data_IF_019935671943
#
_entry.id   IF_019935671943
#
_cell.length_a   1.000
_cell.length_b   1.000
_cell.length_c   1.000
_cell.angle_alpha   90.00
_cell.angle_beta   90.00
_cell.angle_gamma   90.00
#
_symmetry.space_group_name_H-M   'P 1'
#
loop_
_entity.id
_entity.type
_entity.pdbx_description
1 polymer ?
#
# COMPACT_ATOMS: atom_id res chain seq x y z
N UNK A 1 48.01 23.17 105.37
CA UNK A 1 48.21 23.48 106.41
C UNK A 1 46.62 23.48 107.17
N UNK A 2 46.23 23.52 108.28
CA UNK A 2 45.17 23.57 109.34
C UNK A 2 44.23 22.10 109.28
N UNK A 3 44.04 21.28 109.75
CA UNK A 3 43.59 20.95 111.20
C UNK A 3 42.08 21.16 111.54
N UNK A 4 41.53 20.35 112.25
CA UNK A 4 41.47 18.90 112.71
C UNK A 4 40.09 18.68 113.33
N UNK A 5 39.71 17.09 113.05
CA UNK A 5 39.53 16.61 114.30
C UNK A 5 38.19 16.01 114.44
N UNK A 6 38.26 14.43 114.96
CA UNK A 6 37.21 13.80 115.66
C UNK A 6 36.71 12.74 115.58
N UNK A 7 37.01 11.77 115.83
CA UNK A 7 36.76 10.36 116.35
C UNK A 7 35.61 9.27 115.87
N UNK A 8 36.21 8.07 115.91
CA UNK A 8 35.42 7.04 117.08
C UNK A 8 34.40 5.95 115.83
N UNK A 9 35.05 4.68 115.01
CA UNK A 9 35.22 3.31 116.07
C UNK A 9 33.65 2.60 115.45
N UNK A 10 33.85 1.28 114.90
CA UNK A 10 33.50 -0.16 115.47
C UNK A 10 32.42 -0.53 115.66
N UNK A 11 33.23 -1.88 114.75
CA UNK A 11 31.90 -2.96 114.25
C UNK A 11 31.34 -3.10 112.87
N UNK A 12 31.77 -3.95 112.11
CA UNK A 12 31.44 -5.51 111.84
C UNK A 12 30.50 -6.10 111.40
N UNK A 13 30.17 -6.47 110.27
CA UNK A 13 29.35 -7.83 109.99
C UNK A 13 28.03 -7.94 110.71
N UNK A 14 27.08 -7.68 109.54
CA UNK A 14 27.27 -9.26 108.58
C UNK A 14 25.42 -8.61 108.11
N UNK A 15 25.60 -9.20 106.08
CA UNK A 15 24.82 -9.76 105.82
C UNK A 15 22.99 -9.87 105.48
N UNK A 16 22.59 -8.58 104.92
CA UNK A 16 22.93 -9.08 103.63
C UNK A 16 21.90 -10.46 103.03
N UNK A 17 20.71 -10.31 103.00
CA UNK A 17 20.03 -10.86 101.77
C UNK A 17 18.79 -11.48 102.06
N UNK A 18 17.98 -10.27 101.20
CA UNK A 18 16.87 -11.19 100.65
C UNK A 18 15.75 -11.51 100.61
N UNK A 19 14.75 -10.68 101.46
CA UNK A 19 13.93 -10.67 101.74
C UNK A 19 12.63 -10.13 102.41
N UNK A 20 12.17 -9.16 101.03
CA UNK A 20 11.36 -8.22 100.79
C UNK A 20 11.10 -7.75 99.49
N UNK A 21 10.25 -9.33 99.01
CA UNK A 21 10.26 -9.87 97.62
C UNK A 21 9.14 -9.26 97.06
N UNK A 22 8.63 -8.69 95.85
CA UNK A 22 8.31 -9.24 94.62
C UNK A 22 6.35 -9.23 94.67
N UNK A 23 5.98 -8.53 95.78
CA UNK A 23 4.02 -9.11 95.84
C UNK A 23 3.51 -8.39 95.17
N UNK A 24 3.60 -7.12 95.66
CA UNK A 24 2.90 -5.81 94.95
C UNK A 24 2.98 -6.03 92.89
N UNK A 25 4.53 -6.08 92.09
CA UNK A 25 4.20 -5.65 91.29
C UNK A 25 4.50 -7.26 90.35
N UNK A 26 4.26 -8.58 90.83
CA UNK A 26 3.77 -9.81 90.36
C UNK A 26 2.12 -9.83 89.98
N UNK A 27 1.72 -9.04 91.26
CA UNK A 27 -0.10 -9.34 91.01
C UNK A 27 -0.72 -8.34 90.01
N UNK A 28 -0.34 -6.83 89.36
CA UNK A 28 -0.43 -6.14 88.36
C UNK A 28 -0.05 -7.04 87.15
N UNK A 29 0.94 -7.63 87.22
CA UNK A 29 1.81 -7.98 85.84
C UNK A 29 0.95 -10.00 85.65
N UNK A 30 0.56 -10.33 86.41
CA UNK A 30 0.02 -11.64 86.37
C UNK A 30 -1.38 -11.65 85.79
N UNK A 31 -2.32 -10.41 86.07
CA UNK A 31 -3.72 -10.41 85.55
C UNK A 31 -3.53 -10.04 83.78
N UNK A 32 -2.95 -9.04 83.38
CA UNK A 32 -2.41 -8.72 82.14
C UNK A 32 -2.06 -9.02 80.80
N UNK A 33 -1.17 -10.28 81.58
CA UNK A 33 -0.29 -11.10 80.68
C UNK A 33 -1.14 -11.84 80.02
N UNK A 34 -2.13 -12.74 80.80
CA UNK A 34 -3.36 -13.48 79.90
C UNK A 34 -3.71 -12.87 78.59
N UNK A 35 -4.09 -11.63 78.69
CA UNK A 35 -5.27 -10.89 77.82
C UNK A 35 -4.65 -10.43 77.10
N UNK A 36 -3.44 -10.14 77.30
CA UNK A 36 -2.00 -9.95 75.84
C UNK A 36 -1.83 -10.99 75.38
N UNK A 37 -1.55 -12.13 75.86
CA UNK A 37 -1.38 -13.35 74.76
C UNK A 37 -2.66 -14.30 74.45
N UNK A 38 -3.80 -13.86 74.88
CA UNK A 38 -5.32 -14.12 74.23
C UNK A 38 -5.50 -13.18 73.34
N UNK A 39 -4.80 -11.75 72.95
CA UNK A 39 -5.46 -11.04 72.19
C UNK A 39 -4.34 -11.07 70.66
N UNK A 40 -2.51 -11.30 71.08
CA UNK A 40 -1.85 -11.78 70.31
C UNK A 40 -2.07 -12.72 69.62
N UNK A 41 -2.23 -14.13 70.64
CA UNK A 41 -3.08 -15.43 69.77
C UNK A 41 -4.58 -15.12 68.77
N UNK A 42 -5.14 -14.08 69.04
CA UNK A 42 -6.41 -13.87 68.53
C UNK A 42 -5.93 -12.99 67.13
N UNK A 43 -5.07 -12.18 67.44
CA UNK A 43 -4.57 -11.33 66.29
C UNK A 43 -4.01 -12.49 65.21
N UNK A 44 -3.10 -13.56 65.60
CA UNK A 44 -2.27 -14.51 65.25
C UNK A 44 -3.52 -15.40 64.39
N UNK A 45 -4.25 -15.56 65.05
CA UNK A 45 -5.53 -16.32 64.36
C UNK A 45 -5.96 -15.53 63.40
N UNK A 46 -6.44 -14.77 63.43
CA UNK A 46 -7.06 -13.29 62.56
C UNK A 46 -6.19 -13.62 61.23
N UNK A 47 -4.99 -13.46 61.48
CA UNK A 47 -4.08 -13.60 60.16
C UNK A 47 -3.78 -14.41 59.46
N UNK A 48 -3.91 -15.57 60.35
CA UNK A 48 -3.87 -16.80 59.67
C UNK A 48 -5.12 -17.49 59.20
N UNK A 49 -6.61 -17.10 59.42
CA UNK A 49 -7.70 -17.48 59.04
C UNK A 49 -7.61 -16.51 57.26
N UNK A 50 -6.87 -15.37 57.00
CA UNK A 50 -6.66 -14.57 55.96
C UNK A 50 -6.00 -15.40 54.94
N UNK A 51 -5.42 -16.55 55.33
CA UNK A 51 -4.14 -16.98 54.34
C UNK A 51 -4.21 -17.60 53.52
N UNK A 52 -5.95 -18.52 53.37
CA UNK A 52 -6.37 -19.07 52.37
C UNK A 52 -7.58 -18.39 51.34
N UNK A 53 -6.80 -17.46 50.70
CA UNK A 53 -7.51 -16.54 49.37
C UNK A 53 -6.95 -17.89 48.25
N UNK A 54 -7.60 -19.03 47.88
CA UNK A 54 -7.38 -19.79 46.80
C UNK A 54 -7.61 -18.98 45.69
N UNK A 55 -6.66 -18.66 45.30
CA UNK A 55 -6.43 -17.65 43.30
C UNK A 55 -7.14 -18.92 42.42
N UNK A 56 -8.68 -18.29 41.78
CA UNK A 56 -9.39 -18.92 41.59
C UNK A 56 -9.38 -18.96 39.94
N UNK A 57 -8.28 -20.12 38.67
CA UNK A 57 -7.72 -19.91 38.19
C UNK A 57 -9.04 -20.51 37.40
N UNK A 58 -9.40 -19.80 35.91
CA UNK A 58 -10.17 -20.25 35.23
C UNK A 58 -9.96 -21.41 34.31
N UNK A 59 -9.94 -22.70 33.96
CA UNK A 59 -9.78 -23.60 33.13
C UNK A 59 -10.83 -24.10 32.06
N UNK A 60 -10.49 -24.53 30.87
CA UNK A 60 -11.37 -24.33 29.92
C UNK A 60 -10.46 -25.57 29.27
N UNK A 61 -11.35 -27.28 29.34
CA UNK A 61 -11.56 -28.45 29.17
C UNK A 61 -11.05 -28.31 27.13
N UNK A 62 -10.21 -28.59 26.66
CA UNK A 62 -10.20 -28.40 25.66
C UNK A 62 -9.95 -30.38 24.37
N UNK A 63 -11.11 -30.15 23.58
CA UNK A 63 -11.87 -30.98 23.14
C UNK A 63 -10.85 -30.61 22.02
N UNK A 64 -10.11 -32.38 21.32
CA UNK A 64 -10.03 -32.43 19.76
C UNK A 64 -10.29 -32.00 18.82
N UNK A 65 -10.67 -30.98 17.79
CA UNK A 65 -11.21 -30.64 16.99
C UNK A 65 -10.24 -31.60 15.48
N UNK A 66 -10.91 -31.93 14.68
CA UNK A 66 -10.59 -32.97 13.61
C UNK A 66 -9.89 -31.59 12.81
N UNK A 67 -10.63 -30.46 12.35
CA UNK A 67 -9.80 -29.03 11.99
C UNK A 67 -10.42 -28.07 12.46
N UNK A 68 -9.45 -27.10 12.49
CA UNK A 68 -10.49 -25.85 12.75
C UNK A 68 -10.24 -24.39 12.08
N UNK A 69 -10.93 -23.81 11.48
CA UNK A 69 -11.09 -22.69 10.30
C UNK A 69 -10.65 -21.33 10.70
N UNK A 70 -9.36 -21.14 10.06
CA UNK A 70 -8.63 -19.67 10.02
C UNK A 70 -8.88 -18.75 9.50
N UNK A 71 -9.46 -17.82 9.59
CA UNK A 71 -9.86 -16.56 9.00
C UNK A 71 -8.76 -15.80 8.27
N UNK A 72 -8.12 -15.61 7.19
CA UNK A 72 -7.01 -15.16 6.72
C UNK A 72 -7.39 -13.58 5.79
N UNK A 73 -7.36 -12.43 6.44
CA UNK A 73 -7.36 -11.39 5.02
C UNK A 73 -6.61 -11.42 4.87
N UNK A 74 -6.87 -10.73 3.16
CA UNK A 74 -6.13 -10.51 2.27
C UNK A 74 -6.39 -9.14 1.27
N UNK A 75 -5.12 -8.39 1.20
CA UNK A 75 -5.77 -6.90 0.42
C UNK A 75 -5.41 -7.30 -0.90
N UNK A 76 -6.37 -7.27 -1.38
CA UNK A 76 -6.65 -7.52 -3.32
C UNK A 76 -7.14 -6.36 -3.96
N UNK A 77 -6.54 -5.97 -4.95
CA UNK A 77 -6.88 -4.83 -6.28
C UNK A 77 -7.66 -5.72 -7.43
N UNK A 78 -8.60 -5.36 -7.70
CA UNK A 78 -9.14 -5.91 -8.94
C UNK A 78 -9.22 -5.46 -10.09
N UNK A 79 -8.52 -5.51 -11.27
CA UNK A 79 -8.32 -4.90 -12.25
C UNK A 79 -9.25 -5.66 -13.88
N UNK A 80 -9.51 -4.79 -14.36
CA UNK A 80 -10.09 -5.35 -15.90
C UNK A 80 -9.27 -6.53 -16.14
N UNK A 81 -10.24 -7.28 -17.01
CA UNK A 81 -9.27 -8.68 -17.26
C UNK A 81 -8.77 -8.63 -18.86
N UNK A 82 -9.15 -7.32 -19.31
CA UNK A 82 -8.30 -7.07 -20.60
C UNK A 82 -8.23 -5.47 -20.75
N UNK A 83 -6.80 -4.57 -21.15
CA UNK A 83 -7.09 -3.42 -21.31
C UNK A 83 -6.22 -3.40 -21.93
N UNK A 84 -6.82 -2.27 -23.32
CA UNK A 84 -6.23 -1.61 -24.07
C UNK A 84 -5.49 -0.30 -24.18
N UNK A 85 -4.63 0.06 -24.65
CA UNK A 85 -4.05 1.18 -24.70
C UNK A 85 -3.70 1.73 -26.63
N UNK A 86 -4.89 2.54 -27.05
CA UNK A 86 -5.03 3.08 -27.66
C UNK A 86 -4.36 4.82 -27.83
N UNK A 87 -3.89 4.74 -29.94
CA UNK A 87 -3.14 5.54 -29.81
C UNK A 87 -3.14 6.43 -31.28
N UNK A 88 -2.67 7.05 -31.39
CA UNK A 88 -2.64 7.32 -32.87
C UNK A 88 -1.58 6.98 -33.64
N UNK A 89 -1.78 6.00 -35.11
CA UNK A 89 -0.13 5.61 -35.76
C UNK A 89 0.80 6.85 -36.28
N UNK A 90 0.49 8.02 -36.41
CA UNK A 90 1.02 9.48 -37.00
C UNK A 90 0.72 10.38 -35.73
N UNK A 91 1.87 11.36 -35.67
CA UNK A 91 1.81 11.97 -34.91
C UNK A 91 0.60 13.45 -35.37
N UNK A 92 0.41 13.98 -35.10
CA UNK A 92 -0.74 15.41 -35.36
C UNK A 92 -1.18 15.96 -34.70
N UNK A 93 -2.12 17.36 -35.42
CA UNK A 93 -3.04 17.81 -34.18
C UNK A 93 -4.54 16.80 -34.12
N UNK A 94 -4.86 17.34 -32.52
CA UNK A 94 -6.17 16.49 -32.58
C UNK A 94 -7.91 17.42 -33.13
N UNK A 95 -8.61 16.89 -34.14
CA UNK A 95 -9.05 18.27 -34.42
C UNK A 95 -10.51 17.59 -33.32
N UNK A 96 -10.69 16.27 -32.81
CA UNK A 96 -12.00 16.42 -32.18
C UNK A 96 -11.66 14.91 -30.78
N UNK A 97 -12.42 14.84 -30.07
CA UNK A 97 -12.84 13.72 -29.29
C UNK A 97 -14.18 13.39 -29.25
N UNK A 98 -14.49 12.39 -29.09
CA UNK A 98 -16.31 12.04 -29.72
C UNK A 98 -16.75 11.40 -28.53
N UNK A 99 -16.04 11.40 -27.52
CA UNK A 99 -16.35 10.27 -26.21
C UNK A 99 -15.99 10.62 -25.11
N UNK A 100 -16.40 10.72 -23.94
CA UNK A 100 -16.30 10.83 -22.48
C UNK A 100 -15.72 9.63 -21.67
N UNK A 101 -15.30 10.46 -20.89
CA UNK A 101 -14.54 9.09 -19.65
C UNK A 101 -15.68 8.38 -19.22
N UNK A 102 -15.63 6.96 -19.23
CA UNK A 102 -16.47 6.00 -19.12
C UNK A 102 -17.66 5.33 -19.71
N UNK A 103 -18.00 6.35 -20.84
CA UNK A 103 -18.54 6.05 -22.02
C UNK A 103 -18.69 4.66 -22.32
N UNK A 104 -19.40 3.72 -23.13
CA UNK A 104 -19.71 2.55 -23.74
C UNK A 104 -19.41 2.87 -25.25
N UNK A 105 -18.46 2.43 -25.81
CA UNK A 105 -18.27 2.01 -27.35
C UNK A 105 -18.55 1.01 -27.66
N UNK A 106 -18.77 0.80 -29.07
CA UNK A 106 -19.01 -0.45 -29.86
C UNK A 106 -17.84 -0.41 -30.67
N UNK A 107 -17.53 -1.49 -31.43
CA UNK A 107 -16.27 -1.98 -32.29
C UNK A 107 -16.91 -1.32 -33.35
N UNK A 108 -15.30 -0.81 -33.82
CA UNK A 108 -15.34 0.30 -35.19
C UNK A 108 -16.01 1.91 -34.51
N UNK A 109 -16.41 1.72 -33.52
CA UNK A 109 -16.98 3.59 -32.71
C UNK A 109 -15.79 4.43 -33.41
N UNK A 110 -15.45 5.62 -33.62
CA UNK A 110 -14.90 7.02 -34.13
C UNK A 110 -14.33 7.77 -32.53
N UNK A 111 -13.68 7.34 -31.76
CA UNK A 111 -13.23 8.05 -30.07
C UNK A 111 -12.49 9.28 -30.69
N UNK A 112 -11.89 9.63 -31.65
CA UNK A 112 -10.97 10.89 -31.56
C UNK A 112 -10.62 10.43 -33.11
N UNK A 113 -10.38 12.05 -33.78
CA UNK A 113 -10.12 12.36 -35.13
C UNK A 113 -8.82 13.40 -35.25
N UNK A 114 -8.14 13.43 -35.83
CA UNK A 114 -6.90 14.15 -36.09
C UNK A 114 -7.05 15.60 -37.50
N UNK A 115 -6.54 16.24 -36.75
CA UNK A 115 -6.85 17.16 -37.89
C UNK A 115 -5.71 16.67 -39.71
N UNK A 116 -6.55 16.02 -40.48
CA UNK A 116 -6.20 15.74 -41.39
C UNK A 116 -5.54 16.32 -43.07
N UNK A 117 -5.94 17.77 -42.25
CA UNK A 117 -5.29 18.64 -44.02
C UNK A 117 -4.54 18.44 -44.28
N UNK A 118 -2.83 18.22 -43.72
CA UNK A 118 -1.77 18.16 -44.66
C UNK A 118 -2.30 16.48 -45.14
N UNK A 119 -2.99 15.94 -44.65
CA UNK A 119 -3.06 14.51 -45.55
C UNK A 119 -4.24 14.80 -46.65
N UNK A 120 -4.94 15.76 -46.65
CA UNK A 120 -5.91 15.46 -48.18
C UNK A 120 -5.24 16.91 -48.85
N UNK A 121 -4.36 17.16 -48.68
CA UNK A 121 -3.47 18.36 -49.16
C UNK A 121 -2.26 17.35 -50.22
N UNK A 122 -1.88 16.52 -49.31
CA UNK A 122 -0.84 14.73 -50.11
C UNK A 122 -1.51 14.08 -50.90
N UNK A 123 -2.78 13.74 -50.61
CA UNK A 123 -3.97 13.36 -51.61
C UNK A 123 -4.15 14.42 -52.89
N UNK A 124 -4.77 15.32 -52.59
CA UNK A 124 -5.03 16.23 -53.91
C UNK A 124 -3.71 16.54 -54.70
N UNK A 125 -2.39 16.68 -54.39
CA UNK A 125 -1.33 16.83 -55.22
C UNK A 125 -0.85 15.39 -56.02
N UNK A 126 -1.32 14.62 -55.24
CA UNK A 126 -1.13 13.04 -55.93
C UNK A 126 -1.85 12.65 -56.73
N UNK A 127 -3.07 13.15 -56.92
CA UNK A 127 -4.36 13.02 -57.84
C UNK A 127 -3.97 13.95 -58.86
N UNK A 128 -3.45 15.31 -58.64
CA UNK A 128 -3.20 16.41 -60.06
C UNK A 128 -1.93 15.46 -60.39
N UNK A 129 -0.97 15.02 -60.07
CA UNK A 129 0.22 13.91 -60.53
C UNK A 129 -0.31 13.35 -61.89
N UNK A 130 -1.55 12.28 -61.06
CA UNK A 130 -1.79 11.61 -61.87
C UNK A 130 -2.23 11.96 -62.89
N UNK A 131 -3.42 13.17 -63.24
CA UNK A 131 -4.37 13.81 -63.84
C UNK A 131 -3.22 14.52 -65.30
N UNK A 132 -2.04 15.15 -64.44
CA UNK A 132 -1.29 15.53 -65.36
C UNK A 132 -0.49 14.43 -66.14
N UNK A 133 0.11 13.07 -65.65
CA UNK A 133 0.76 11.74 -66.01
C UNK A 133 -0.30 11.56 -67.35
N UNK A 134 -1.67 11.59 -67.04
CA UNK A 134 -2.91 11.44 -68.12
C UNK A 134 -3.17 11.82 -69.22
N UNK A 135 -2.87 12.94 -69.00
CA UNK A 135 -2.78 14.10 -70.28
C UNK A 135 -1.99 14.10 -70.72
N UNK A 136 -0.95 13.96 -70.48
CA UNK A 136 0.96 13.76 -71.26
C UNK A 136 0.42 12.65 -71.82
N UNK A 137 0.16 11.42 -71.30
CA UNK A 137 0.20 10.09 -72.18
C UNK A 137 -0.84 10.16 -73.42
N UNK A 138 -2.04 10.79 -73.20
CA UNK A 138 -2.93 10.93 -74.23
C UNK A 138 -2.54 12.65 -75.47
N UNK A 139 -1.45 13.31 -74.92
CA UNK A 139 -0.84 14.07 -75.73
C UNK A 139 0.34 13.13 -76.14
N UNK A 140 1.18 12.14 -76.20
CA UNK A 140 2.07 11.35 -76.84
C UNK A 140 0.97 10.46 -77.71
N UNK A 141 0.11 10.06 -77.07
CA UNK A 141 -0.97 9.08 -78.57
C UNK A 141 -1.40 9.70 -79.45
N UNK A 142 -1.69 10.84 -79.19
CA UNK A 142 -2.35 11.95 -80.28
C UNK A 142 -1.55 11.97 -81.21
N UNK A 143 0.09 12.38 -80.55
CA UNK A 143 1.09 12.93 -81.37
C UNK A 143 1.54 11.59 -81.98
N UNK A 144 1.91 10.29 -81.70
CA UNK A 144 1.94 8.68 -82.30
C UNK A 144 1.18 8.63 -83.54
N UNK A 145 0.12 8.62 -83.07
CA UNK A 145 -0.88 9.09 -83.82
C UNK A 145 -1.30 9.96 -85.14
N UNK A 146 -0.85 11.24 -85.40
CA UNK A 146 -0.53 11.86 -86.28
C UNK A 146 0.51 11.71 -87.13
N UNK A 147 2.04 10.78 -86.49
CA UNK A 147 2.77 10.65 -86.98
C UNK A 147 2.80 9.31 -87.86
N UNK A 148 1.76 8.61 -87.54
CA UNK A 148 1.37 7.32 -88.65
C UNK A 148 0.22 7.46 -89.36
N UNK A 149 -0.69 8.85 -89.06
CA UNK A 149 -1.14 9.37 -90.73
C UNK A 149 -0.21 9.63 -90.98
N UNK A 150 0.49 10.66 -91.46
CA UNK A 150 1.54 11.06 -91.53
C UNK A 150 2.79 10.69 -92.72
N UNK A 151 3.00 9.08 -91.88
CA UNK A 151 3.77 8.31 -92.13
C UNK A 151 3.11 7.53 -93.42
N UNK A 152 2.11 7.00 -93.52
CA UNK A 152 0.79 6.47 -94.28
C UNK A 152 0.49 7.40 -95.81
N UNK A 153 0.50 8.53 -95.51
CA UNK A 153 -0.31 9.06 -96.79
C UNK A 153 1.60 9.57 -97.04
N UNK A 154 2.45 9.76 -96.80
CA UNK A 154 3.52 9.49 -97.97
C UNK A 154 3.93 8.44 -98.52
N UNK A 155 3.60 7.14 -97.85
CA UNK A 155 3.78 6.04 -98.55
C UNK A 155 2.94 5.97 -99.55
N UNK A 156 1.76 6.52 -99.32
CA UNK A 156 0.59 6.63 -100.86
C UNK A 156 1.05 7.60 -101.96
N UNK A 157 1.60 8.51 -101.59
CA UNK A 157 2.23 9.66 -102.43
C UNK A 157 3.74 9.35 -102.87
N UNK A 158 4.14 8.21 -102.18
CA UNK A 158 5.47 7.68 -102.90
C UNK A 158 4.68 6.51 -103.72
N UNK A 159 3.62 5.67 -103.71
CA UNK A 159 3.44 4.56 -104.56
C UNK A 159 2.82 5.39 -105.88
N UNK A 160 1.65 6.37 -105.72
CA UNK A 160 1.40 7.32 -107.01
C UNK A 160 2.28 7.95 -107.68
N UNK A 161 3.76 7.62 -107.15
CA UNK A 161 4.65 8.07 -108.28
C UNK A 161 4.84 10.02 -107.84
N UNK A 162 4.05 10.34 -107.14
CA UNK A 162 4.15 12.38 -107.52
C UNK A 162 4.89 13.00 -105.89
N UNK A 163 6.05 12.18 -105.83
CA UNK A 163 6.77 12.47 -104.63
C UNK A 163 8.50 12.04 -104.74
N UNK A 164 9.44 12.50 -105.16
CA UNK A 164 10.76 12.18 -105.01
C UNK A 164 11.28 11.84 -103.76
N UNK A 165 11.76 10.68 -103.99
CA UNK A 165 12.72 10.27 -103.02
C UNK A 165 13.71 11.07 -102.31
N UNK A 166 13.70 12.03 -101.71
CA UNK A 166 14.53 12.83 -100.10
C UNK A 166 14.76 11.86 -99.38
N UNK A 167 15.83 11.76 -99.21
CA UNK A 167 16.74 11.26 -97.80
C UNK A 167 17.19 12.21 -97.30
#
# INVERSE_FOLDING_TARGET
MARPGGRATGGDMQVRRLRRRFEGFWRLLSRTVPLALLAEFALLMLWSAHADAATGVAVVEVKRSESYASTRRYAGRTVAGRVSELGFKQAGRLAEVAVDLGSRVEAGAVLARLDGAAAQAALAQADAEVSHAEASLEAMRARTELARQTERRFADLQADGHVSAQE
#
